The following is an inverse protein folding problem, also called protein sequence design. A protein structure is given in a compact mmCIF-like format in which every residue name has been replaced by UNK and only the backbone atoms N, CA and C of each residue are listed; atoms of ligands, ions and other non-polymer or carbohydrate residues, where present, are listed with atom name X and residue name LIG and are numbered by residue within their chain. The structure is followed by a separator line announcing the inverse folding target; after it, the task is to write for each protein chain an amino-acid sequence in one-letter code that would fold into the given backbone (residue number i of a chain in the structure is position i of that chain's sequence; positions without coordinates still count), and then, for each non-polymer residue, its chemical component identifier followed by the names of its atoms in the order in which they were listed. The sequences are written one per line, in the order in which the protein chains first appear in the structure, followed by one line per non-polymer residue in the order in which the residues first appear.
data_IF_166073169382
#
_entry.id   IF_166073169382
#
_cell.length_a   1.000
_cell.length_b   1.000
_cell.length_c   1.000
_cell.angle_alpha   90.00
_cell.angle_beta   90.00
_cell.angle_gamma   90.00
#
_symmetry.space_group_name_H-M   'P 1'
#
loop_
_entity.id
_entity.type
_entity.pdbx_description
1 polymer ?
#
# COMPACT_ATOMS: atom_id res chain seq x y z
N UNK A 1 1.36 -14.48 10.83
CA UNK A 1 0.16 -15.23 10.39
C UNK A 1 0.33 -14.99 8.69
N UNK A 2 1.03 -16.43 7.63
CA UNK A 2 0.53 -16.51 6.47
C UNK A 2 -0.84 -15.51 6.38
N UNK A 3 -0.99 -14.70 4.73
CA UNK A 3 -2.89 -14.53 5.09
C UNK A 3 -3.40 -16.19 3.97
N UNK A 4 -4.12 -16.88 4.42
CA UNK A 4 -5.04 -17.84 3.80
C UNK A 4 -5.80 -17.97 2.90
N UNK A 5 -5.79 -16.49 2.33
CA UNK A 5 -6.44 -16.15 1.24
C UNK A 5 -6.03 -15.41 0.54
N UNK A 6 -6.13 -15.67 -1.07
CA UNK A 6 -5.31 -14.69 -1.91
C UNK A 6 -6.24 -14.79 -3.53
N UNK A 7 -5.37 -14.39 -4.65
CA UNK A 7 -5.96 -14.72 -5.96
C UNK A 7 -5.28 -16.19 -6.08
N UNK A 8 -4.82 -16.72 -5.56
CA UNK A 8 -4.24 -18.34 -5.82
C UNK A 8 -5.22 -19.24 -5.84
N UNK A 9 -4.92 -20.41 -6.82
CA UNK A 9 -5.80 -21.48 -7.10
C UNK A 9 -5.23 -22.79 -6.13
N UNK A 10 -3.96 -22.64 -5.32
CA UNK A 10 -3.31 -23.26 -4.82
C UNK A 10 -3.06 -22.69 -2.95
N UNK A 11 -3.29 -23.53 -1.94
CA UNK A 11 -2.77 -23.09 -0.64
C UNK A 11 -1.14 -23.47 -0.86
N UNK A 12 -0.38 -22.74 -1.20
CA UNK A 12 1.52 -22.31 -1.10
C UNK A 12 1.60 -22.20 0.59
N UNK A 13 2.44 -23.70 1.41
CA UNK A 13 2.82 -23.18 2.60
C UNK A 13 4.32 -23.18 2.02
N UNK A 14 5.06 -21.86 2.59
CA UNK A 14 6.37 -21.31 2.56
C UNK A 14 6.28 -20.17 1.57
N UNK A 15 5.45 -20.35 0.97
CA UNK A 15 5.94 -19.07 -0.58
C UNK A 15 5.93 -17.96 0.39
N UNK A 16 7.61 -17.06 0.47
CA UNK A 16 7.46 -15.67 0.77
C UNK A 16 7.00 -14.92 -0.85
N UNK A 17 6.28 -14.41 -0.13
CA UNK A 17 5.36 -13.77 -1.32
C UNK A 17 6.79 -12.56 -1.81
N UNK A 18 6.87 -12.26 -3.16
CA UNK A 18 8.15 -11.05 -3.69
C UNK A 18 7.05 -9.51 -3.36
N UNK A 19 7.68 -9.46 -1.57
CA UNK A 19 7.66 -8.27 -0.74
C UNK A 19 8.28 -7.00 -1.96
N UNK A 20 7.50 -6.95 -2.73
CA UNK A 20 7.88 -5.55 -3.54
C UNK A 20 6.92 -4.34 -2.97
N UNK A 21 7.47 -3.67 -2.47
CA UNK A 21 6.74 -2.79 -1.99
C UNK A 21 6.75 -1.26 -2.53
N UNK A 22 5.84 -1.25 -2.88
CA UNK A 22 5.66 0.53 -3.12
C UNK A 22 4.39 1.55 -2.68
N UNK A 23 5.04 2.97 -2.20
CA UNK A 23 4.24 3.36 -1.52
C UNK A 23 3.69 4.77 -2.22
N UNK A 24 2.44 5.54 -2.59
CA UNK A 24 1.60 6.12 -3.34
C UNK A 24 1.42 7.32 -2.38
N UNK A 25 1.72 8.24 -2.89
CA UNK A 25 1.08 9.90 -1.81
C UNK A 25 -0.21 10.56 -3.31
N UNK A 26 -1.27 10.79 -2.58
CA UNK A 26 -2.24 11.09 -3.63
C UNK A 26 -2.35 12.67 -3.09
N UNK A 27 -2.64 13.76 -4.00
CA UNK A 27 -3.38 14.79 -3.94
C UNK A 27 -4.49 15.26 -4.60
N UNK A 28 -5.58 15.36 -4.33
CA UNK A 28 -6.74 15.92 -4.82
C UNK A 28 -7.34 17.26 -4.11
N UNK A 29 -7.91 18.18 -4.93
CA UNK A 29 -8.46 19.73 -4.48
C UNK A 29 -9.94 19.11 -3.58
N UNK A 30 -10.09 20.19 -3.43
CA UNK A 30 -11.76 20.33 -2.55
C UNK A 30 -13.21 20.39 -3.29
N UNK A 31 -12.77 21.21 -4.50
CA UNK A 31 -13.88 21.51 -5.68
C UNK A 31 -14.14 19.90 -6.40
N UNK A 32 -13.26 18.78 -6.01
CA UNK A 32 -13.38 17.55 -7.27
C UNK A 32 -12.66 18.08 -8.98
N UNK A 33 -12.03 18.94 -8.82
CA UNK A 33 -11.88 19.10 -10.43
C UNK A 33 -10.21 19.06 -10.95
N UNK A 34 -9.65 18.76 -9.64
CA UNK A 34 -7.93 18.12 -10.00
C UNK A 34 -7.88 17.27 -8.96
N UNK A 35 -6.93 16.49 -9.69
CA UNK A 35 -6.21 15.51 -8.98
C UNK A 35 -4.47 15.29 -9.56
N UNK A 36 -3.51 15.62 -9.00
CA UNK A 36 -2.10 15.48 -9.22
C UNK A 36 -1.72 14.25 -8.97
N UNK A 37 -0.91 14.39 -10.03
CA UNK A 37 0.27 13.01 -9.83
C UNK A 37 0.36 12.63 -8.93
N UNK A 38 0.53 11.04 -8.52
CA UNK A 38 0.87 10.35 -7.20
C UNK A 38 2.55 10.52 -7.04
N UNK A 39 2.94 11.14 -6.01
CA UNK A 39 4.03 10.65 -5.79
C UNK A 39 4.26 9.01 -5.60
N UNK A 40 5.38 8.61 -6.16
CA UNK A 40 5.80 7.00 -5.84
C UNK A 40 6.81 6.72 -5.45
N UNK A 41 7.06 6.02 -4.49
CA UNK A 41 8.11 5.21 -4.17
C UNK A 41 8.59 3.99 -3.66
N UNK A 42 9.65 3.60 -4.37
CA UNK A 42 10.42 2.03 -4.62
C UNK A 42 11.66 1.87 -3.77
N UNK A 43 11.68 0.44 -4.06
CA UNK A 43 13.24 0.06 -3.34
C UNK A 43 14.33 0.43 -4.39
N UNK A 44 14.27 0.55 -5.03
CA UNK A 44 15.87 0.53 -6.28
C UNK A 44 14.80 1.98 -7.04
N UNK A 45 16.85 2.61 -7.36
CA UNK A 45 16.46 4.25 -8.14
C UNK A 45 15.69 3.62 -9.70
N UNK A 46 16.67 2.39 -9.88
CA UNK A 46 16.22 2.17 -11.38
C UNK A 46 15.81 0.41 -11.42
N UNK A 47 14.42 0.31 -11.15
CA UNK A 47 14.09 -1.33 -11.15
C UNK A 47 14.16 -2.19 -12.40
N UNK A 48 14.61 -2.87 -12.41
CA UNK A 48 15.24 -3.52 -13.69
C UNK A 48 13.93 -3.81 -14.80
N UNK A 49 12.66 -3.41 -14.13
CA UNK A 49 11.52 -3.45 -15.10
C UNK A 49 11.55 -2.31 -15.81
N UNK A 50 12.00 -0.90 -15.56
CA UNK A 50 11.91 -0.17 -15.79
C UNK A 50 13.09 -0.08 -17.47
N UNK A 51 13.44 -1.30 -17.50
CA UNK A 51 15.18 -0.77 -18.72
C UNK A 51 15.56 0.20 -18.91
N UNK A 52 16.17 0.23 -17.78
CA UNK A 52 17.31 1.28 -17.97
C UNK A 52 16.83 2.69 -18.07
N UNK A 53 15.32 2.59 -17.81
CA UNK A 53 15.17 4.60 -17.34
C UNK A 53 14.66 4.59 -16.33
N UNK A 54 14.55 6.10 -15.96
CA UNK A 54 14.22 6.49 -15.07
C UNK A 54 12.94 7.07 -15.29
N UNK A 55 12.67 7.11 -13.47
CA UNK A 55 10.65 7.14 -13.96
C UNK A 55 10.04 8.20 -14.34
N UNK A 56 11.24 9.67 -14.32
CA UNK A 56 10.53 10.47 -15.15
C UNK A 56 10.47 10.38 -16.63
N UNK A 57 11.55 9.44 -17.04
CA UNK A 57 11.35 9.07 -18.70
C UNK A 57 10.13 8.04 -19.08
N UNK A 58 9.73 7.73 -17.67
CA UNK A 58 8.41 6.56 -17.93
C UNK A 58 7.23 7.80 -17.41
N UNK A 59 7.27 9.16 -17.01
CA UNK A 59 5.63 9.81 -16.76
C UNK A 59 5.71 9.70 -15.31
N UNK A 60 6.65 9.33 -14.26
CA UNK A 60 6.32 9.07 -13.14
C UNK A 60 7.21 9.92 -12.45
N UNK A 61 6.41 10.76 -11.09
CA UNK A 61 7.58 11.38 -10.15
C UNK A 61 7.66 10.04 -8.98
N UNK A 62 8.69 9.48 -9.68
CA UNK A 62 8.94 7.88 -8.84
C UNK A 62 10.44 8.59 -8.13
N UNK A 63 10.71 8.33 -7.00
CA UNK A 63 11.44 8.36 -5.82
C UNK A 63 11.60 6.88 -5.50
N UNK A 64 12.64 6.97 -4.65
CA UNK A 64 13.49 5.55 -3.86
C UNK A 64 14.25 5.51 -2.67
N UNK A 65 13.97 4.88 -1.93
CA UNK A 65 14.81 4.46 -0.69
C UNK A 65 14.64 3.09 -0.68
N UNK A 66 15.79 2.36 0.56
CA UNK A 66 15.73 0.88 1.49
C UNK A 66 14.32 0.42 1.61
N UNK A 67 13.63 1.20 2.34
CA UNK A 67 12.18 1.26 2.84
C UNK A 67 11.05 1.41 1.77
N UNK A 68 11.28 2.09 1.22
CA UNK A 68 10.30 2.36 -0.21
C UNK A 68 9.35 3.15 0.57
N UNK A 69 9.42 4.04 1.65
CA UNK A 69 8.76 4.83 2.39
C UNK A 69 9.09 6.44 2.17
N UNK A 70 8.09 7.12 2.29
CA UNK A 70 8.17 8.86 2.74
C UNK A 70 8.95 8.82 3.56
N UNK A 71 10.45 9.98 3.15
CA UNK A 71 11.71 10.46 4.14
C UNK A 71 11.12 12.30 3.91
N UNK A 72 12.04 12.94 4.90
CA UNK A 72 12.01 14.23 4.70
C UNK A 72 12.39 14.79 3.76
N UNK A 73 13.45 14.09 3.29
CA UNK A 73 13.89 14.78 2.12
C UNK A 73 13.34 14.54 1.13
N UNK A 74 12.28 13.17 0.32
CA UNK A 74 11.33 12.87 -0.84
C UNK A 74 10.58 13.72 -0.35
N UNK A 75 9.94 14.44 0.69
CA UNK A 75 8.71 15.25 1.30
C UNK A 75 8.82 16.70 0.89
N UNK A 76 10.09 17.06 1.26
CA UNK A 76 10.50 18.37 0.78
C UNK A 76 10.68 18.89 -0.76
N UNK A 77 11.25 18.01 -1.24
CA UNK A 77 11.92 17.70 -2.63
C UNK A 77 10.24 18.10 -3.31
N UNK A 78 9.34 16.86 -3.10
CA UNK A 78 8.12 16.94 -3.76
C UNK A 78 7.17 18.53 -3.99
N UNK A 79 7.26 18.77 -2.56
CA UNK A 79 6.71 20.15 -2.18
C UNK A 79 7.15 21.02 -2.50
N UNK A 80 8.25 21.42 -2.53
CA UNK A 80 9.48 22.42 -3.33
C UNK A 80 8.81 22.32 -4.94
N UNK A 81 8.89 21.17 -5.42
CA UNK A 81 8.53 21.14 -7.23
C UNK A 81 7.13 21.35 -6.90
N UNK A 82 5.98 21.11 -5.96
CA UNK A 82 5.10 21.13 -5.78
C UNK A 82 4.79 22.80 -6.02
N UNK A 83 5.34 23.66 -5.56
CA UNK A 83 5.18 25.08 -4.72
C UNK A 83 5.65 25.88 -6.32
N UNK A 84 6.81 25.32 -6.77
CA UNK A 84 7.14 26.32 -8.25
C UNK A 84 6.16 25.99 -9.42
N UNK A 85 5.19 24.63 -8.94
CA UNK A 85 4.46 24.42 -10.24
C UNK A 85 3.62 25.06 -9.53
N UNK A 86 2.68 25.79 -8.91
CA UNK A 86 1.86 26.57 -8.58
C UNK A 86 2.44 28.10 -8.61
N UNK A 87 3.70 28.37 -8.29
CA UNK A 87 4.19 29.89 -8.35
C UNK A 87 4.04 30.09 -10.59
N UNK A 88 4.13 29.07 -10.91
CA UNK A 88 4.14 29.19 -12.87
C UNK A 88 2.54 29.25 -12.95
N UNK A 89 1.80 29.43 -12.01
CA UNK A 89 0.62 29.66 -12.64
C UNK A 89 -0.27 30.61 -11.48
N UNK A 90 0.55 31.62 -10.70
CA UNK A 90 0.14 32.70 -10.34
C UNK A 90 -1.00 32.19 -9.39
N UNK A 91 -0.77 31.18 -8.86
CA UNK A 91 -1.73 30.28 -7.78
C UNK A 91 -1.16 30.39 -6.26
N UNK A 92 -2.38 30.50 -5.18
CA UNK A 92 -1.93 30.11 -4.09
C UNK A 92 -3.07 28.86 -3.51
N UNK A 93 -2.40 28.18 -3.00
CA UNK A 93 -3.23 27.01 -2.19
C UNK A 93 -2.92 26.58 -0.87
N UNK A 94 -3.95 25.92 -0.02
CA UNK A 94 -3.50 25.61 1.00
C UNK A 94 -3.74 24.14 0.90
N UNK A 95 -2.55 23.39 1.26
CA UNK A 95 -2.49 21.99 1.39
C UNK A 95 -2.85 21.27 2.89
N UNK A 96 -3.44 20.51 3.14
CA UNK A 96 -4.12 19.84 3.98
C UNK A 96 -3.26 18.49 4.14
N UNK A 97 -3.06 18.16 5.35
CA UNK A 97 -2.16 16.55 5.05
C UNK A 97 -2.25 16.16 6.67
N UNK A 98 -1.96 15.03 6.65
CA UNK A 98 -1.64 14.29 7.62
C UNK A 98 -0.36 14.71 8.74
N UNK A 99 -0.89 14.31 10.21
CA UNK A 99 0.47 14.81 11.17
C UNK A 99 1.62 13.66 11.44
N UNK A 100 2.15 13.67 10.13
CA UNK A 100 3.31 12.51 9.62
C UNK A 100 4.46 12.97 9.88
N UNK A 101 5.48 12.41 10.78
CA UNK A 101 7.08 12.99 10.89
C UNK A 101 7.75 13.29 9.75
N UNK A 102 7.63 12.50 8.99
CA UNK A 102 8.38 13.57 7.78
C UNK A 102 7.86 14.52 6.80
N UNK A 103 6.92 14.89 7.06
CA UNK A 103 5.98 16.28 6.79
C UNK A 103 6.51 17.03 7.39
N UNK A 104 7.83 17.38 7.17
CA UNK A 104 8.81 18.71 7.78
C UNK A 104 8.70 19.74 6.57
N UNK A 105 8.24 20.68 7.02
CA UNK A 105 8.17 21.63 5.70
C UNK A 105 9.42 22.27 5.11
N UNK A 106 10.31 22.82 4.34
CA UNK A 106 11.16 23.70 4.18
C UNK A 106 10.85 25.01 4.04
N UNK A 107 11.78 26.16 4.43
CA UNK A 107 11.42 27.54 4.99
C UNK A 107 11.26 28.06 4.10
N UNK A 108 11.46 27.85 2.72
CA UNK A 108 11.28 28.72 1.23
C UNK A 108 9.82 28.53 0.53
N UNK A 109 9.06 27.87 0.79
CA UNK A 109 7.63 27.86 0.41
C UNK A 109 7.02 29.25 0.06
N UNK A 110 6.56 29.59 -1.22
CA UNK A 110 5.72 30.59 -1.09
C UNK A 110 4.46 30.93 -1.43
N UNK A 111 4.14 29.84 -2.61
CA UNK A 111 2.44 29.58 -3.04
C UNK A 111 1.74 28.39 -2.15
N UNK A 112 2.17 27.76 -1.21
CA UNK A 112 2.02 26.93 -0.61
C UNK A 112 1.81 27.18 0.68
N UNK A 113 0.21 27.34 1.26
CA UNK A 113 0.78 26.99 2.77
C UNK A 113 0.19 25.76 3.23
N UNK A 114 1.02 25.03 4.38
CA UNK A 114 0.48 24.26 4.69
C UNK A 114 -0.18 23.76 6.20
N UNK A 115 -1.19 22.57 6.26
CA UNK A 115 -1.70 22.60 7.55
C UNK A 115 -1.80 21.29 8.10
N UNK A 116 -1.22 21.09 9.17
CA UNK A 116 -1.52 19.68 9.16
C UNK A 116 -2.66 19.39 10.37
N UNK A 117 -3.01 18.48 10.10
CA UNK A 117 -4.73 17.73 10.66
C UNK A 117 -3.65 17.90 12.36
N UNK A 118 -4.71 18.00 13.27
CA UNK A 118 -4.31 17.08 14.53
C UNK A 118 -4.31 16.11 14.83
N UNK A 119 -3.53 15.40 15.76
CA UNK A 119 -3.14 13.79 16.09
C UNK A 119 -4.60 13.21 16.11
N UNK A 120 -4.72 12.12 15.75
CA UNK A 120 -5.73 11.04 15.75
C UNK A 120 -7.29 11.89 15.18
N UNK A 121 -7.34 12.84 14.08
CA UNK A 121 -8.45 13.89 13.46
C UNK A 121 -8.60 12.86 12.20
N UNK A 122 -6.86 12.32 11.97
CA UNK A 122 -6.45 12.41 10.08
C UNK A 122 -7.39 11.18 10.04
N UNK A 123 -8.01 9.85 9.91
CA UNK A 123 -8.68 9.23 9.80
C UNK A 123 -10.47 9.53 9.75
N UNK A 124 -10.62 10.74 10.36
CA UNK A 124 -11.90 11.04 10.32
C UNK A 124 -11.89 12.42 9.63
N UNK A 125 -10.76 13.39 9.16
CA UNK A 125 -11.27 14.52 8.82
C UNK A 125 -10.10 14.51 6.86
N UNK A 126 -9.57 13.48 6.83
CA UNK A 126 -8.59 13.43 5.53
C UNK A 126 -9.46 13.41 4.63
N UNK A 127 -9.65 13.84 3.73
CA UNK A 127 -10.44 13.54 2.27
C UNK A 127 -10.19 12.55 1.72
N UNK A 128 -8.68 11.90 1.69
CA UNK A 128 -8.30 10.83 0.60
C UNK A 128 -8.79 9.68 1.95
N UNK A 129 -8.26 9.59 3.01
CA UNK A 129 -9.24 8.41 3.51
C UNK A 129 -10.35 8.33 3.77
N UNK A 130 -11.78 8.85 3.38
CA UNK A 130 -13.30 9.55 3.24
C UNK A 130 -13.74 8.71 1.73
N UNK A 131 -12.77 7.11 1.35
CA UNK A 131 -13.27 6.77 0.89
C UNK A 131 -12.66 6.93 -0.88
N UNK A 132 -11.34 8.18 -0.89
CA UNK A 132 -10.36 7.96 -2.45
C UNK A 132 -9.61 7.26 -2.32
N UNK A 133 -8.78 6.74 -1.01
CA UNK A 133 -8.14 5.38 -1.22
C UNK A 133 -9.05 4.47 -1.73
N UNK A 134 -10.13 3.96 -1.07
CA UNK A 134 -10.83 2.86 -1.17
C UNK A 134 -11.10 2.48 -2.69
N UNK A 135 -11.61 3.30 -3.71
CA UNK A 135 -12.41 4.19 -4.97
C UNK A 135 -10.98 3.37 -5.51
N UNK A 136 -9.91 3.88 -5.78
CA UNK A 136 -8.46 3.96 -5.99
C UNK A 136 -8.21 2.41 -5.82
N UNK A 137 -8.00 1.74 -4.59
CA UNK A 137 -7.62 0.52 -4.44
C UNK A 137 -8.60 -0.57 -5.40
N UNK A 138 -10.01 -0.44 -5.57
CA UNK A 138 -11.07 -0.85 -6.41
C UNK A 138 -10.55 -1.01 -7.76
N UNK A 139 -10.23 0.34 -8.55
CA UNK A 139 -10.42 0.71 -9.63
C UNK A 139 -8.86 -0.50 -10.39
N UNK A 140 -7.97 -0.10 -9.10
CA UNK A 140 -6.81 -1.33 -9.25
C UNK A 140 -6.56 -2.63 -9.34
N UNK A 141 -7.74 -2.91 -8.08
CA UNK A 141 -7.54 -4.76 -8.21
C UNK A 141 -8.33 -5.26 -9.42
N UNK A 142 -9.63 -4.18 -9.73
CA UNK A 142 -10.73 -4.07 -10.91
C UNK A 142 -9.45 -4.75 -12.05
N UNK A 143 -8.29 -3.78 -12.04
CA UNK A 143 -8.38 -3.52 -13.68
C UNK A 143 -6.32 -4.80 -13.77
N UNK A 144 -6.14 -5.10 -12.35
CA UNK A 144 -5.44 -6.52 -12.17
C UNK A 144 -6.24 -7.87 -12.60
N UNK A 145 -7.15 -8.16 -11.87
CA UNK A 145 -7.97 -9.59 -12.18
C UNK A 145 -8.13 -9.48 -13.61
N UNK A 146 -9.15 -8.50 -14.00
CA UNK A 146 -9.32 -8.01 -15.75
C UNK A 146 -8.09 -8.98 -16.34
N UNK A 147 -6.68 -8.69 -16.20
CA UNK A 147 -5.25 -8.32 -16.77
C UNK A 147 -5.16 -9.98 -16.34
N UNK A 148 -5.76 -10.63 -14.97
CA UNK A 148 -5.04 -11.94 -15.22
C UNK A 148 -6.37 -13.05 -15.55
N UNK A 149 -7.56 -12.27 -15.95
CA UNK A 149 -8.43 -12.87 -16.96
C UNK A 149 -8.21 -12.99 -18.53
N UNK A 150 -7.60 -11.99 -18.80
CA UNK A 150 -7.06 -11.66 -20.35
C UNK A 150 -5.99 -12.69 -20.30
N UNK A 151 -4.70 -13.35 -19.24
CA UNK A 151 -3.88 -13.99 -19.81
C UNK A 151 -3.90 -15.44 -19.77
N UNK A 152 -5.33 -15.32 -18.89
CA UNK A 152 -6.03 -16.69 -18.66
C UNK A 152 -6.63 -16.82 -20.19
N UNK A 153 -7.36 -16.55 -20.65
CA UNK A 153 -7.64 -16.77 -21.84
C UNK A 153 -6.79 -16.69 -23.44
N UNK A 154 -5.51 -15.69 -22.90
CA UNK A 154 -4.35 -16.17 -23.69
C UNK A 154 -3.69 -17.73 -23.56
N UNK A 155 -3.81 -18.63 -23.09
CA UNK A 155 -3.66 -19.88 -22.38
C UNK A 155 -2.25 -19.61 -21.75
N UNK A 156 -1.46 -18.46 -20.75
CA UNK A 156 -0.77 -18.51 -19.62
C UNK A 156 -1.28 -19.13 -18.47
N UNK A 157 -0.02 -20.07 -18.00
CA UNK A 157 -0.20 -20.94 -16.76
C UNK A 157 -1.28 -20.58 -15.66
N UNK A 158 -1.92 -21.66 -14.77
CA UNK A 158 -2.65 -20.69 -14.00
C UNK A 158 -1.68 -19.98 -12.74
N UNK A 159 0.02 -20.40 -12.67
CA UNK A 159 0.64 -20.44 -11.59
C UNK A 159 1.40 -18.34 -11.88
N UNK A 160 0.91 -18.26 -13.30
CA UNK A 160 1.47 -17.10 -14.10
C UNK A 160 0.90 -15.88 -14.65
N UNK A 161 -0.58 -16.58 -14.49
CA UNK A 161 -1.61 -14.95 -14.46
C UNK A 161 -1.68 -13.75 -13.86
N UNK A 162 -1.22 -14.23 -12.10
CA UNK A 162 -0.98 -13.02 -11.59
C UNK A 162 0.32 -12.18 -11.52
N UNK A 163 1.11 -13.12 -12.55
CA UNK A 163 2.60 -12.17 -12.32
C UNK A 163 2.92 -10.99 -12.78
N UNK A 164 2.98 -9.79 -11.96
CA UNK A 164 3.28 -8.51 -12.82
C UNK A 164 4.91 -8.17 -12.33
N UNK A 165 5.07 -7.25 -12.94
CA UNK A 165 6.45 -6.47 -12.98
C UNK A 165 5.97 -5.18 -12.16
N UNK A 166 6.92 -4.47 -11.10
CA UNK A 166 6.66 -3.07 -10.99
C UNK A 166 6.14 -2.14 -11.85
N UNK A 167 6.96 -1.98 -13.16
CA UNK A 167 6.43 -1.27 -14.24
C UNK A 167 4.76 -1.42 -14.82
N UNK A 168 4.58 -2.24 -15.21
CA UNK A 168 3.37 -3.18 -15.07
C UNK A 168 2.47 -2.43 -13.82
N UNK A 169 2.67 -3.17 -12.56
CA UNK A 169 1.67 -2.43 -11.57
C UNK A 169 1.60 -1.06 -11.59
N UNK A 170 2.78 -0.10 -11.69
CA UNK A 170 2.40 1.12 -11.99
C UNK A 170 1.56 2.08 -12.80
N UNK A 171 1.86 1.45 -14.03
CA UNK A 171 0.95 1.67 -14.77
C UNK A 171 -0.74 1.39 -14.54
N UNK A 172 -1.03 0.16 -14.06
CA UNK A 172 -2.10 0.16 -13.74
C UNK A 172 -2.86 1.34 -12.56
N UNK A 173 -1.47 1.73 -11.18
CA UNK A 173 -1.94 2.07 -10.31
C UNK A 173 -2.17 3.51 -11.07
N UNK A 174 -1.31 4.30 -11.85
CA UNK A 174 -1.63 4.98 -13.12
C UNK A 174 -3.02 5.38 -13.68
N UNK A 175 -3.27 4.03 -14.24
CA UNK A 175 -4.69 3.93 -14.41
C UNK A 175 -5.57 4.03 -13.41
N UNK A 176 -6.21 3.63 -12.53
CA UNK A 176 -6.50 3.46 -11.30
C UNK A 176 -7.01 5.02 -10.62
N UNK A 177 -5.82 5.73 -10.78
CA UNK A 177 -5.23 6.97 -10.16
C UNK A 177 -6.10 8.04 -11.12
N UNK A 178 -6.59 7.86 -12.23
CA UNK A 178 -7.36 8.45 -13.04
C UNK A 178 -8.26 7.94 -13.42
N UNK A 179 -9.38 6.77 -13.31
CA UNK A 179 -10.32 6.60 -13.38
C UNK A 179 -11.15 6.53 -11.94
N UNK A 180 -10.83 7.48 -11.17
CA UNK A 180 -11.34 7.77 -10.08
C UNK A 180 -12.38 8.75 -9.91
N UNK A 181 -13.37 8.82 -10.28
CA UNK A 181 -14.46 9.71 -10.59
C UNK A 181 -14.05 11.08 -9.97
N UNK A 182 -13.96 12.48 -10.51
CA UNK A 182 -13.78 13.62 -9.90
C UNK A 182 -14.80 14.43 -8.78
N UNK A 183 -16.05 13.69 -9.26
CA UNK A 183 -17.07 13.65 -8.31
C UNK A 183 -16.95 13.08 -7.04
N UNK A 184 -16.43 11.80 -6.42
CA UNK A 184 -16.15 10.98 -5.88
C UNK A 184 -15.24 11.59 -4.97
N UNK A 185 -14.20 12.15 -5.45
CA UNK A 185 -13.15 13.23 -5.13
C UNK A 185 -14.20 14.39 -4.15
N UNK A 186 -14.76 14.78 -4.64
CA UNK A 186 -15.62 15.94 -4.15
C UNK A 186 -16.82 15.68 -3.23
N UNK A 187 -17.24 14.58 -3.62
CA UNK A 187 -18.32 13.85 -2.08
C UNK A 187 -17.18 13.59 -0.94
N UNK A 188 -15.82 12.62 -1.14
CA UNK A 188 -15.32 12.51 -0.10
C UNK A 188 -14.76 13.94 0.65
N UNK A 189 -14.19 15.20 0.20
CA UNK A 189 -14.32 16.03 0.53
C UNK A 189 -15.45 16.80 1.41
N UNK A 190 -16.77 16.57 1.15
CA UNK A 190 -18.22 17.18 1.95
C UNK A 190 -18.13 16.08 2.94
N UNK A 191 -17.94 14.85 2.67
CA UNK A 191 -17.97 13.57 3.44
C UNK A 191 -17.10 14.20 4.89
N UNK A 192 -16.26 14.38 4.68
CA UNK A 192 -14.78 14.81 5.49
C UNK A 192 -15.43 16.27 6.94
N UNK A 193 -16.69 17.07 6.09
CA UNK A 193 -17.26 18.06 7.12
C UNK A 193 -15.69 19.32 7.30
N UNK A 194 -14.70 19.39 7.02
CA UNK A 194 -14.13 20.68 6.88
C UNK A 194 -14.25 21.62 6.18
N UNK A 195 -14.61 21.73 5.38
CA UNK A 195 -15.14 22.74 4.37
C UNK A 195 -16.43 24.15 4.53
N UNK A 196 -15.91 25.25 5.08
CA UNK A 196 -16.70 26.50 5.04
C UNK A 196 -17.78 26.10 4.08
N UNK A 197 -19.42 26.45 4.38
CA UNK A 197 -20.34 26.20 4.04
C UNK A 197 -20.28 27.44 2.41
N UNK A 198 -19.36 28.33 2.35
CA UNK A 198 -19.48 28.87 1.09
C UNK A 198 -18.84 28.13 -0.14
N UNK A 199 -17.80 27.62 0.22
CA UNK A 199 -17.22 26.42 -0.31
C UNK A 199 -18.15 25.32 -0.94
N UNK A 200 -18.93 24.43 0.12
CA UNK A 200 -19.95 23.45 -0.15
C UNK A 200 -21.16 24.06 -1.49
N UNK A 201 -21.65 25.75 -1.28
CA UNK A 201 -23.20 26.11 -1.98
C UNK A 201 -22.23 27.67 -2.48
N UNK A 202 -21.65 27.58 -3.29
CA UNK A 202 -21.25 28.91 -3.79
C UNK A 202 -22.83 30.04 -4.06
N UNK A 203 -22.46 30.95 -3.34
CA UNK A 203 -23.83 31.74 -3.08
C UNK A 203 -24.36 31.94 -4.63
N UNK A 204 -25.25 32.07 -5.43
CA UNK A 204 -25.52 32.10 -6.85
C UNK A 204 -24.98 33.54 -7.40
N UNK A 205 -24.11 34.28 -7.55
CA UNK A 205 -23.94 35.46 -8.61
C UNK A 205 -25.13 35.74 -8.68
N UNK A 206 -25.95 37.02 -8.75
CA UNK A 206 -26.46 37.58 -9.48
C UNK A 206 -26.57 37.95 -10.68
N UNK A 207 -27.32 37.02 -11.50
CA UNK A 207 -27.03 36.99 -12.95
C UNK A 207 -27.61 38.23 -13.75
N UNK A 208 -26.87 39.00 -13.84
CA UNK A 208 -27.60 40.72 -14.96
C UNK A 208 -27.87 39.83 -16.32
N UNK A 209 -28.62 38.83 -16.31
CA UNK A 209 -29.18 38.65 -17.83
C UNK A 209 -30.65 38.19 -17.62
N UNK A 210 -31.07 38.32 -19.08
CA UNK A 210 -32.71 38.68 -19.34
C UNK A 210 -32.77 37.39 -19.09
N UNK A 211 -34.38 37.61 -18.16
CA UNK A 211 -35.10 36.21 -17.54
C UNK A 211 -36.06 35.63 -18.79
N UNK A 212 -35.91 34.33 -18.72
CA UNK A 212 -36.36 33.50 -19.75
C UNK A 212 -37.81 32.83 -18.78
N UNK A 213 -38.69 32.91 -18.99
CA UNK A 213 -39.84 32.25 -17.90
C UNK A 213 -39.51 31.17 -18.03
N UNK A 214 -39.87 30.81 -16.65
CA UNK A 214 -39.95 29.39 -16.14
C UNK A 214 -40.73 28.18 -16.63
N UNK A 215 -41.87 28.41 -18.07
CA UNK A 215 -42.79 27.94 -18.54
C UNK A 215 -42.03 26.88 -18.94
N UNK A 216 -40.69 26.91 -19.84
CA UNK A 216 -40.24 26.30 -20.33
C UNK A 216 -39.28 24.91 -19.83
N UNK A 217 -38.96 24.80 -18.92
CA UNK A 217 -38.34 24.07 -17.58
C UNK A 217 -39.26 22.60 -16.94
N UNK A 218 -40.77 22.50 -17.51
CA UNK A 218 -41.40 21.25 -17.28
C UNK A 218 -41.41 20.04 -18.27
N UNK A 219 -40.06 19.82 -18.49
CA UNK A 219 -39.83 18.08 -19.07
C UNK A 219 -39.97 16.78 -17.18
N UNK A 220 -39.90 15.90 -17.35
CA UNK A 220 -40.13 15.33 -16.21
C UNK A 220 -39.00 14.87 -16.44
N UNK A 221 -37.97 14.80 -15.94
CA UNK A 221 -36.78 13.94 -15.78
C UNK A 221 -37.20 12.65 -15.50
N UNK A 222 -36.37 11.50 -16.53
CA UNK A 222 -36.52 10.09 -15.95
C UNK A 222 -36.32 9.80 -14.12
N UNK A 223 -36.43 9.33 -13.27
CA UNK A 223 -35.86 8.55 -12.37
C UNK A 223 -34.45 8.43 -12.51
N UNK A 224 -33.86 9.26 -11.64
CA UNK A 224 -32.43 8.71 -11.04
C UNK A 224 -31.93 7.42 -11.72
N UNK A 225 -31.41 7.29 -12.19
CA UNK A 225 -30.70 5.78 -12.60
C UNK A 225 -29.33 5.92 -11.75
N UNK A 226 -28.77 5.38 -10.60
CA UNK A 226 -27.90 5.31 -10.33
C UNK A 226 -26.22 6.05 -11.09
N UNK A 227 -25.68 6.97 -10.86
CA UNK A 227 -24.65 7.18 -11.29
C UNK A 227 -24.22 6.00 -11.59
N UNK A 228 -23.40 5.58 -12.99
CA UNK A 228 -22.77 4.35 -13.20
C UNK A 228 -21.38 4.42 -12.38
N UNK A 229 -20.72 5.02 -12.37
CA UNK A 229 -19.64 5.38 -11.54
C UNK A 229 -19.72 5.48 -9.92
N UNK A 230 -20.79 4.99 -9.48
CA UNK A 230 -20.68 5.00 -7.99
C UNK A 230 -19.53 3.89 -7.08
N UNK A 231 -19.64 4.47 -6.08
CA UNK A 231 -17.91 2.95 -5.37
C UNK A 231 -18.36 1.76 -5.19
N UNK A 232 -19.97 1.83 -5.50
CA UNK A 232 -20.56 0.19 -5.01
C UNK A 232 -20.68 -0.44 -7.13
N UNK A 233 -20.72 0.12 -7.87
CA UNK A 233 -20.70 0.20 -9.26
C UNK A 233 -19.44 -0.41 -9.29
N UNK A 234 -17.99 0.52 -9.17
CA UNK A 234 -16.98 -0.09 -9.23
C UNK A 234 -16.23 -1.65 -8.58
N UNK A 235 -16.91 -1.68 -7.04
CA UNK A 235 -16.90 -2.50 -6.24
C UNK A 235 -17.30 -3.92 -7.22
N UNK A 236 -19.20 -3.57 -7.37
CA UNK A 236 -19.56 -4.53 -8.04
C UNK A 236 -18.67 -5.59 -9.70
N UNK A 237 -18.15 -4.67 -10.06
CA UNK A 237 -17.36 -4.57 -11.08
C UNK A 237 -16.20 -5.38 -10.80
N UNK A 238 -15.75 -5.63 -9.59
CA UNK A 238 -14.47 -6.29 -9.13
C UNK A 238 -14.91 -7.28 -8.47
N UNK A 239 -16.24 -7.37 -8.04
CA UNK A 239 -17.26 -9.00 -7.92
C UNK A 239 -17.32 -9.85 -8.84
N UNK A 240 -17.65 -9.35 -9.92
CA UNK A 240 -17.96 -9.91 -11.18
C UNK A 240 -16.89 -10.49 -12.11
N UNK A 241 -15.46 -9.31 -11.64
CA UNK A 241 -14.04 -9.74 -12.12
C UNK A 241 -13.43 -11.20 -11.47
N UNK A 242 -13.80 -10.99 -10.39
CA UNK A 242 -13.43 -11.97 -9.37
C UNK A 242 -14.22 -13.56 -9.76
N UNK A 243 -15.77 -13.20 -9.73
CA UNK A 243 -16.70 -14.46 -10.62
C UNK A 243 -16.19 -15.32 -12.13
N UNK A 244 -15.61 -14.28 -12.75
CA UNK A 244 -15.32 -14.48 -13.79
C UNK A 244 -13.99 -15.40 -13.34
N UNK A 245 -12.81 -15.76 -12.76
CA UNK A 245 -11.19 -15.90 -12.12
C UNK A 245 -12.06 -17.52 -11.46
N UNK A 246 -13.20 -17.66 -11.09
CA UNK A 246 -14.08 -18.52 -10.24
C UNK A 246 -14.25 -19.70 -11.66
N UNK A 247 -15.07 -19.06 -12.48
CA UNK A 247 -15.99 -19.69 -13.30
C UNK A 247 -14.84 -20.54 -13.96
N UNK A 248 -13.74 -19.77 -14.59
CA UNK A 248 -12.64 -20.26 -14.93
C UNK A 248 -11.47 -21.56 -14.27
N UNK A 249 -12.35 -21.88 -12.99
CA UNK A 249 -10.95 -22.82 -12.13
C UNK A 249 -9.65 -21.63 -11.66
N UNK A 250 -9.78 -20.40 -12.00
CA UNK A 250 -9.01 -19.84 -11.75
C UNK A 250 -8.02 -19.22 -10.62
N UNK A 251 -9.55 -19.44 -9.67
CA UNK A 251 -9.73 -18.90 -8.25
C UNK A 251 -10.78 -20.11 -7.39
N UNK A 252 -9.88 -20.30 -6.86
CA UNK A 252 -11.02 -21.44 -5.86
C UNK A 252 -11.82 -20.77 -4.77
N UNK A 253 -12.97 -20.95 -4.43
CA UNK A 253 -13.95 -20.65 -3.32
C UNK A 253 -13.62 -20.19 -2.35
N UNK A 254 -12.53 -21.69 -2.04
CA UNK A 254 -12.21 -21.46 -0.30
C UNK A 254 -10.91 -20.46 0.04
N UNK A 255 -10.27 -19.85 -0.94
CA UNK A 255 -8.92 -19.12 -1.46
C UNK A 255 -9.40 -17.37 -1.24
N UNK A 256 -10.83 -17.29 -2.19
CA UNK A 256 -11.05 -15.73 -2.24
C UNK A 256 -11.33 -14.91 -0.82
N UNK A 257 -10.63 -13.98 -1.08
CA UNK A 257 -10.43 -13.00 0.04
C UNK A 257 -11.79 -12.15 -0.50
N UNK A 258 -12.73 -11.60 0.79
CA UNK A 258 -13.82 -10.70 0.80
C UNK A 258 -13.59 -9.46 0.22
N UNK A 259 -14.07 -8.84 -0.57
CA UNK A 259 -13.97 -7.20 -1.20
C UNK A 259 -13.40 -6.24 0.02
N UNK A 260 -14.37 -6.27 1.14
CA UNK A 260 -14.42 -5.65 2.08
C UNK A 260 -12.52 -5.73 2.75
N UNK A 261 -12.00 -7.28 2.98
CA UNK A 261 -10.90 -7.25 3.00
C UNK A 261 -9.49 -7.06 1.84
N UNK A 262 -10.18 -7.01 0.99
CA UNK A 262 -9.17 -6.92 -0.38
C UNK A 262 -9.09 -5.25 -0.32
N UNK A 263 -9.99 -4.58 -0.49
CA UNK A 263 -10.33 -2.73 -0.56
C UNK A 263 -9.46 -2.18 0.72
N UNK A 264 -9.81 -2.58 2.25
CA UNK A 264 -9.41 -2.28 3.40
C UNK A 264 -9.46 -3.49 4.33
N UNK A 265 -8.20 -3.87 3.88
CA UNK A 265 -7.19 -4.97 5.24
C UNK A 265 -7.27 -4.59 6.16
N UNK A 266 -7.07 -5.23 7.53
CA UNK A 266 -7.20 -5.01 8.68
C UNK A 266 -5.53 -4.89 9.33
N UNK A 267 -4.96 -3.97 9.63
CA UNK A 267 -3.63 -3.17 10.05
C UNK A 267 -3.09 -2.26 9.43
N UNK A 268 -4.13 -1.81 8.43
CA UNK A 268 -3.48 -0.81 7.00
C UNK A 268 -2.95 0.80 7.94
N UNK A 269 -3.69 0.67 8.74
CA UNK A 269 -3.18 1.83 9.79
C UNK A 269 -2.71 1.92 10.75
N UNK A 270 -1.89 0.71 11.46
CA UNK A 270 -1.17 0.90 12.48
C UNK A 270 0.32 0.62 12.04
N UNK A 271 0.58 0.89 10.78
CA UNK A 271 1.67 0.65 10.42
C UNK A 271 2.66 1.89 10.05
N UNK A 272 2.33 3.25 10.24
CA UNK A 272 2.68 4.24 10.02
C UNK A 272 3.28 5.38 10.87
N UNK A 273 2.90 4.71 12.20
CA UNK A 273 3.18 5.41 13.74
C UNK A 273 4.73 5.43 14.53
N UNK A 274 5.34 4.09 13.90
CA UNK A 274 6.78 3.83 14.86
C UNK A 274 7.80 3.64 13.88
N UNK A 275 8.39 4.78 13.07
CA UNK A 275 9.48 5.34 12.95
C UNK A 275 10.28 6.11 13.94
N UNK A 276 11.17 5.91 14.97
CA UNK A 276 11.87 6.76 15.16
C UNK A 276 13.13 7.39 13.97
N UNK A 277 13.29 8.95 14.29
CA UNK A 277 14.36 9.58 13.97
C UNK A 277 15.53 9.10 13.45
N UNK A 278 15.94 8.35 13.91
CA UNK A 278 17.47 7.69 13.50
C UNK A 278 17.12 6.21 12.56
N UNK A 279 16.06 6.03 12.39
CA UNK A 279 16.03 5.05 11.07
C UNK A 279 15.05 5.81 9.62
N UNK A 280 15.06 7.00 9.80
CA UNK A 280 15.25 8.10 8.34
C UNK A 280 17.04 8.66 8.34
N UNK A 281 17.52 8.63 9.31
CA UNK A 281 19.02 9.33 9.18
C UNK A 281 19.89 8.46 8.62
N UNK A 282 19.89 7.31 8.93
CA UNK A 282 20.45 6.22 8.70
C UNK A 282 20.43 5.97 6.90
N UNK A 283 18.72 5.54 6.52
CA UNK A 283 18.28 5.20 5.50
C UNK A 283 18.61 7.04 4.62
N UNK A 284 19.15 8.32 4.80
CA UNK A 284 19.77 9.20 4.15
C UNK A 284 21.30 8.72 4.08
N UNK A 285 21.42 8.49 5.04
CA UNK A 285 23.16 8.77 4.92
C UNK A 285 23.49 7.37 3.97
N UNK A 286 22.65 6.36 3.88
CA UNK A 286 22.73 4.96 2.73
C UNK A 286 22.67 5.66 1.79
N UNK A 287 21.57 6.36 1.43
CA UNK A 287 21.25 7.04 -0.02
C UNK A 287 22.25 8.01 -0.32
N UNK A 288 23.38 8.44 0.78
CA UNK A 288 23.69 9.81 0.13
C UNK A 288 25.49 8.50 -0.76
N UNK A 289 25.32 7.86 0.13
CA UNK A 289 26.36 6.50 -0.30
C UNK A 289 26.44 6.16 -1.06
N UNK A 290 25.24 5.71 -1.73
CA UNK A 290 24.68 5.38 -2.92
C UNK A 290 25.04 6.00 -4.10
N UNK A 291 24.87 7.19 -3.71
CA UNK A 291 24.74 8.24 -4.77
C UNK A 291 26.22 8.41 -5.49
N UNK A 292 27.28 8.40 -4.12
CA UNK A 292 28.53 8.63 -4.57
C UNK A 292 29.19 7.17 -5.05
N UNK A 293 28.49 6.17 -5.07
CA UNK A 293 28.82 4.58 -5.91
C UNK A 293 28.35 5.25 -7.67
N UNK A 294 28.12 5.89 -7.73
CA UNK A 294 27.63 5.91 -9.33
C UNK A 294 28.36 6.04 -10.30
N UNK A 295 29.79 6.34 -10.27
CA UNK A 295 30.73 6.25 -11.29
C UNK A 295 31.50 5.30 -10.92
N UNK A 296 31.08 4.34 -12.13
CA UNK A 296 31.95 2.93 -12.05
C UNK A 296 30.90 1.81 -11.71
N UNK A 297 30.66 0.87 -13.36
CA UNK A 297 29.83 -0.09 -12.95
C UNK A 297 28.34 -0.56 -12.86
N UNK A 298 28.15 -0.88 -14.02
CA UNK A 298 27.00 -1.89 -13.98
C UNK A 298 27.98 -3.51 -13.74
N UNK A 299 28.01 -3.91 -12.11
CA UNK A 299 28.52 -4.80 -11.97
C UNK A 299 27.62 -5.85 -11.59
N UNK A 300 27.87 -7.62 -11.95
CA UNK A 300 26.83 -8.27 -11.63
C UNK A 300 26.78 -8.44 -10.25
N UNK A 301 25.91 -9.31 -9.62
CA UNK A 301 25.66 -9.81 -8.66
C UNK A 301 25.81 -11.34 -8.52
N UNK A 302 27.01 -11.87 -9.14
CA UNK A 302 27.57 -12.51 -8.70
C UNK A 302 29.05 -12.76 -8.01
N UNK A 303 29.06 -12.38 -7.15
CA UNK A 303 30.06 -12.54 -6.31
C UNK A 303 30.51 -12.96 -4.96
N UNK A 304 30.82 -13.96 -4.07
CA UNK A 304 30.94 -14.58 -2.93
C UNK A 304 31.30 -13.40 -2.28
N UNK A 305 30.49 -13.03 -0.90
CA UNK A 305 30.92 -13.39 0.29
C UNK A 305 30.26 -13.73 1.15
N UNK A 306 29.79 -14.32 1.75
CA UNK A 306 28.50 -14.68 2.76
C UNK A 306 27.83 -13.90 3.62
N UNK A 307 26.88 -13.07 3.96
CA UNK A 307 26.25 -12.34 4.92
C UNK A 307 25.97 -13.17 5.83
N UNK A 308 26.06 -12.89 7.06
CA UNK A 308 26.17 -13.82 8.08
C UNK A 308 24.39 -14.29 8.25
N UNK A 309 24.60 -15.70 8.62
CA UNK A 309 22.94 -16.27 8.61
C UNK A 309 22.61 -15.64 10.01
N UNK A 310 21.51 -15.05 9.87
CA UNK A 310 20.19 -14.48 10.97
C UNK A 310 20.34 -16.12 11.65
N UNK A 311 21.01 -15.16 12.61
CA UNK A 311 20.79 -16.16 14.22
C UNK A 311 19.46 -17.12 14.27
N UNK A 312 19.73 -18.70 14.15
CA UNK A 312 18.70 -19.83 14.77
C UNK A 312 17.70 -19.20 15.66
N UNK A 313 16.09 -18.93 15.74
CA UNK A 313 15.71 -18.95 16.73
C UNK A 313 15.11 -20.28 17.74
N UNK A 314 15.04 -19.89 18.49
CA UNK A 314 15.24 -21.08 19.61
C UNK A 314 13.48 -22.20 18.54
N UNK A 315 12.70 -21.88 17.95
CA UNK A 315 11.76 -22.67 16.95
C UNK A 315 12.38 -23.59 16.06
N UNK A 316 13.04 -22.61 15.48
CA UNK A 316 14.01 -23.26 14.50
C UNK A 316 15.18 -24.23 15.02
N UNK A 317 15.66 -24.32 16.25
CA UNK A 317 16.43 -25.10 16.42
C UNK A 317 15.78 -26.37 17.20
N UNK A 318 14.62 -26.15 17.83
CA UNK A 318 13.46 -27.33 17.89
C UNK A 318 12.92 -28.13 17.05
N UNK A 319 12.50 -27.64 15.37
CA UNK A 319 12.25 -28.01 13.92
C UNK A 319 13.06 -29.08 13.82
N UNK A 320 15.11 -28.29 13.73
CA UNK A 320 16.15 -28.97 13.62
C UNK A 320 16.52 -30.23 14.46
N UNK A 321 16.20 -30.18 15.68
CA UNK A 321 16.36 -31.25 16.90
C UNK A 321 15.43 -32.96 16.41
N UNK A 322 14.29 -31.76 16.07
CA UNK A 322 12.95 -33.11 15.74
C UNK A 322 13.31 -33.76 14.23
N UNK A 323 13.87 -32.85 13.54
CA UNK A 323 14.03 -33.64 12.03
C UNK A 323 15.68 -34.92 12.27
N UNK A 324 16.28 -34.01 12.66
CA UNK A 324 17.55 -35.09 13.07
C UNK A 324 17.10 -36.17 13.96
N UNK A 325 16.06 -36.43 15.01
CA UNK A 325 15.84 -37.06 15.57
C UNK A 325 15.56 -38.30 14.74
N UNK A 326 14.50 -37.49 14.15
CA UNK A 326 13.44 -38.70 13.16
C UNK A 326 14.34 -39.37 11.89
N UNK A 327 15.56 -38.96 11.84
CA UNK A 327 16.57 -39.49 10.50
C UNK A 327 17.19 -40.72 11.58
N UNK A 328 17.78 -40.27 12.44
CA UNK A 328 18.42 -41.00 13.33
C UNK A 328 17.61 -42.10 14.17
N UNK A 329 16.35 -42.14 14.38
CA UNK A 329 15.76 -43.47 14.85
C UNK A 329 15.76 -44.55 14.30
N UNK A 330 16.07 -44.31 13.01
CA UNK A 330 16.11 -45.35 11.86
C UNK A 330 17.88 -46.15 11.55
N UNK A 331 18.54 -45.54 12.70
CA UNK A 331 19.95 -46.38 12.78
C UNK A 331 19.99 -46.63 14.27
N UNK A 332 20.63 -47.81 13.96
CA UNK A 332 20.86 -48.60 15.04
C UNK A 332 22.13 -49.14 15.52
N UNK A 333 23.03 -47.22 15.68
CA UNK A 333 24.46 -47.47 16.20
C UNK A 333 24.68 -46.71 17.13
N UNK A 334 26.10 -47.16 18.17
CA UNK A 334 26.21 -46.45 19.34
C UNK A 334 26.30 -44.69 19.42
N UNK A 335 26.55 -44.26 18.45
CA UNK A 335 26.83 -42.69 18.19
C UNK A 335 25.18 -42.49 18.19
N UNK A 336 24.41 -42.84 17.17
CA UNK A 336 23.23 -42.21 17.18
C UNK A 336 22.33 -42.20 18.60
N UNK A 337 22.59 -43.21 19.38
CA UNK A 337 21.94 -43.47 20.77
C UNK A 337 22.33 -42.10 21.49
N UNK A 338 23.88 -41.91 21.40
CA UNK A 338 24.82 -40.92 22.11
C UNK A 338 24.30 -39.31 21.46
N UNK A 339 23.93 -39.21 20.59
CA UNK A 339 23.30 -37.65 19.91
C UNK A 339 21.85 -37.77 20.33
N UNK A 340 21.22 -39.14 19.95
CA UNK A 340 20.02 -38.57 20.70
C UNK A 340 19.29 -38.51 22.05
N UNK A 341 20.36 -38.56 22.72
CA UNK A 341 20.32 -38.23 24.27
C UNK A 341 21.01 -36.79 24.60
N UNK A 342 21.87 -36.37 24.12
CA UNK A 342 22.43 -34.86 23.51
C UNK A 342 21.18 -33.90 23.02
N UNK A 343 20.77 -34.24 21.99
CA UNK A 343 19.10 -33.64 21.35
C UNK A 343 18.41 -33.66 22.30
N UNK A 344 17.86 -34.31 23.35
CA UNK A 344 17.21 -34.40 23.84
C UNK A 344 17.36 -33.59 25.47
N UNK A 345 18.45 -33.62 25.85
CA UNK A 345 18.84 -32.69 26.67
C UNK A 345 18.43 -31.11 26.05
N UNK A 346 19.35 -31.25 24.92
CA UNK A 346 19.25 -29.50 24.79
C UNK A 346 17.73 -29.33 23.76
N UNK A 347 16.96 -29.84 23.84
CA UNK A 347 15.20 -29.63 23.42
C UNK A 347 14.70 -29.12 24.99
N UNK A 348 15.25 -29.94 25.74
CA UNK A 348 14.47 -29.71 27.47
C UNK A 348 14.85 -28.48 27.60
N UNK A 349 16.55 -28.16 27.95
CA UNK A 349 16.90 -26.58 27.70
C UNK A 349 16.35 -25.76 27.41
N UNK A 350 15.87 -25.72 25.97
CA UNK A 350 15.37 -24.60 25.46
C UNK A 350 13.95 -24.62 25.88
N UNK A 351 13.18 -25.56 25.98
CA UNK A 351 11.77 -25.65 26.62
C UNK A 351 11.45 -25.17 27.75
N UNK A 352 12.61 -25.32 28.97
CA UNK A 352 12.17 -24.61 29.64
C UNK A 352 12.79 -23.26 30.34
N UNK A 353 13.81 -22.68 29.47
CA UNK A 353 14.26 -21.55 29.26
C UNK A 353 12.79 -20.60 28.59
N UNK A 354 12.37 -21.17 27.88
CA UNK A 354 11.20 -20.83 27.31
C UNK A 354 9.76 -20.12 28.11
N UNK A 355 9.78 -21.34 28.66
CA UNK A 355 8.82 -21.15 30.22
C UNK A 355 9.16 -20.60 30.95
N UNK A 356 10.62 -20.39 31.57
CA UNK A 356 10.62 -19.68 32.44
C UNK A 356 10.76 -18.16 31.65
N UNK A 357 10.70 -17.82 30.75
CA UNK A 357 10.10 -16.77 29.88
C UNK A 357 8.81 -16.25 29.92
N UNK A 358 7.90 -17.13 30.61
CA UNK A 358 6.93 -17.20 30.05
C UNK A 358 6.44 -15.99 31.72
N UNK A 359 5.11 -14.44 31.00
CA UNK A 359 4.53 -14.37 32.54
C UNK A 359 2.92 -15.01 33.08
N UNK A 360 2.77 -15.28 34.00
CA UNK A 360 1.65 -15.46 34.59
C UNK A 360 0.64 -14.32 33.89
N UNK A 361 -0.46 -14.86 33.49
CA UNK A 361 -1.75 -13.73 33.20
C UNK A 361 -2.78 -14.79 33.47
N UNK A 362 -3.21 -14.19 34.76
CA UNK A 362 -4.41 -14.25 35.15
C UNK A 362 -5.67 -14.48 34.60
N UNK A 363 -6.70 -15.29 34.32
CA UNK A 363 -7.63 -14.92 33.43
C UNK A 363 -8.52 -13.54 33.21
N UNK A 364 -8.52 -13.37 34.64
CA UNK A 364 -9.33 -12.22 34.92
C UNK A 364 -8.84 -10.97 34.30
N UNK A 365 -7.56 -10.62 33.85
CA UNK A 365 -7.01 -9.79 32.70
C UNK A 365 -8.03 -9.17 31.36
N UNK A 366 -8.84 -10.16 30.82
CA UNK A 366 -9.87 -10.64 29.78
C UNK A 366 -11.22 -9.65 30.02
N UNK A 367 -11.86 -9.38 31.16
CA UNK A 367 -12.82 -8.69 31.59
C UNK A 367 -12.49 -7.92 32.57
N UNK A 368 -12.37 -7.05 32.34
CA UNK A 368 -12.53 -5.59 33.01
C UNK A 368 -14.13 -4.98 32.51
N UNK A 369 -15.08 -5.02 33.64
CA UNK A 369 -15.97 -4.47 33.46
C UNK A 369 -15.78 -2.96 33.18
N UNK A 370 -16.39 -2.00 31.53
CA UNK A 370 -16.22 -0.67 30.88
C UNK A 370 -16.59 0.30 32.85
N UNK A 371 -15.82 0.51 33.08
CA UNK A 371 -16.34 1.72 34.05
C UNK A 371 -15.96 3.35 33.57
#
# INVERSE_FOLDING_TARGET
MAPDTGLSNRQHSGVKGNKVQITYGFTANAAGTKKLPPIIIGHACCPRAFKKKTGEQLGFYYQNNAKAWMTILIYQDWILALDDYFCRQNRHILLLQDNFSAHKLPDNLTNIKVKNFEPNLTAHVQPIDQGIIRCFKAHYHGLFIRRAVDRYDKGVSPGDIYSINQFKAMRLADEAWRNIDLTTVRNCWLKAGILPDKLIHPKPTPSTGPSIPVSSLLEPTPATAAPADSLEAIEKEVEVALNQLESRGALHNSSRMSLEFLLDPPGEHEVLTETADQDIFSAVMSAQAAQELMDINGGDNTDNTPDPEPCPTNLDILQASATIKKFIKEINEPYAHKLEVLLSSLTHNLRLKNTKALKDTLITKFFTPKA
#
